data_IF_079526839490
#
_entry.id   IF_079526839490
#
_cell.length_a   1.000
_cell.length_b   1.000
_cell.length_c   1.000
_cell.angle_alpha   90.00
_cell.angle_beta   90.00
_cell.angle_gamma   90.00
#
_symmetry.space_group_name_H-M   'P 1'
#
loop_
_entity.id
_entity.type
_entity.pdbx_description
1 polymer ?
#
# COMPACT_ATOMS: atom_id res chain seq x y z
N UNK A 1 -7.93 -2.57 -16.47
CA UNK A 1 -9.04 -1.30 -15.83
C UNK A 1 -7.56 -1.79 -14.70
N UNK A 2 -7.29 -0.36 -14.13
CA UNK A 2 -6.23 -0.28 -13.09
C UNK A 2 -7.01 -0.84 -11.45
N UNK A 3 -6.40 -2.05 -10.83
CA UNK A 3 -7.10 -2.34 -9.98
C UNK A 3 -7.12 -1.05 -8.41
N UNK A 4 -7.85 -0.96 -7.42
CA UNK A 4 -8.07 -0.66 -6.58
C UNK A 4 -8.18 -1.21 -5.08
N UNK A 5 -8.38 -2.49 -4.89
CA UNK A 5 -8.78 -3.50 -4.06
C UNK A 5 -8.57 -4.45 -3.70
N UNK A 6 -8.05 -5.33 -2.99
CA UNK A 6 -7.57 -6.38 -2.56
C UNK A 6 -8.21 -6.89 -1.27
N UNK A 7 -8.87 -8.33 -1.63
CA UNK A 7 -9.49 -9.00 -0.93
C UNK A 7 -8.58 -9.43 0.36
N UNK A 8 -9.40 -9.83 1.06
CA UNK A 8 -8.72 -10.31 2.72
C UNK A 8 -8.51 -11.84 2.15
N UNK A 9 -9.33 -12.79 1.11
CA UNK A 9 -8.33 -13.58 0.63
C UNK A 9 -7.64 -13.86 -0.46
N UNK A 10 -7.57 -12.82 -0.83
CA UNK A 10 -6.02 -12.31 -1.82
C UNK A 10 -4.86 -12.11 -0.74
N UNK A 11 -5.12 -11.29 -0.06
CA UNK A 11 -3.66 -10.90 0.81
C UNK A 11 -3.26 -12.24 2.10
N UNK A 12 -4.27 -12.92 2.47
CA UNK A 12 -4.29 -14.08 2.79
C UNK A 12 -3.42 -15.05 1.74
N UNK A 13 -3.77 -15.58 0.99
CA UNK A 13 -3.18 -16.20 -0.34
C UNK A 13 -1.78 -15.74 -0.52
N UNK A 14 -1.51 -14.03 -0.79
CA UNK A 14 -0.33 -13.67 -0.75
C UNK A 14 0.67 -13.61 0.23
N UNK A 15 0.08 -13.88 1.46
CA UNK A 15 0.67 -14.14 2.69
C UNK A 15 1.47 -15.61 2.94
N UNK A 16 0.41 -16.36 2.80
CA UNK A 16 0.48 -17.89 2.46
C UNK A 16 1.91 -17.93 1.32
N UNK A 17 2.00 -17.61 0.47
CA UNK A 17 2.75 -17.83 -0.77
C UNK A 17 4.59 -17.24 0.21
N UNK A 18 4.33 -15.63 0.77
CA UNK A 18 4.93 -15.24 0.89
C UNK A 18 6.01 -15.44 2.57
N UNK A 19 5.43 -16.36 2.76
CA UNK A 19 5.71 -17.18 4.08
C UNK A 19 5.49 -16.55 5.35
N UNK A 20 4.21 -14.92 5.55
CA UNK A 20 3.78 -14.31 6.32
C UNK A 20 3.28 -15.63 7.59
N UNK A 21 4.24 -15.23 9.34
CA UNK A 21 3.32 -15.44 9.93
C UNK A 21 2.50 -15.09 10.95
N UNK A 22 2.00 -13.86 10.61
CA UNK A 22 1.62 -12.75 11.05
C UNK A 22 0.71 -12.60 12.64
N UNK A 23 2.91 -12.64 13.16
CA UNK A 23 3.31 -12.22 14.63
C UNK A 23 3.04 -11.16 15.05
N UNK A 24 3.64 -10.11 13.79
CA UNK A 24 4.24 -8.45 14.32
C UNK A 24 2.88 -8.03 13.63
N UNK A 25 2.44 -8.45 12.97
CA UNK A 25 1.59 -7.53 11.74
C UNK A 25 -0.10 -8.46 11.77
N UNK A 26 -1.08 -8.47 11.28
CA UNK A 26 -1.90 -8.40 11.11
C UNK A 26 -2.29 -8.73 9.47
N UNK A 27 -3.46 -9.78 9.32
CA UNK A 27 -3.74 -9.48 7.90
C UNK A 27 -4.23 -8.44 7.04
N UNK A 28 -5.03 -7.78 7.74
CA UNK A 28 -5.54 -6.27 7.43
C UNK A 28 -4.37 -5.69 6.99
N UNK A 29 -3.67 -5.24 8.08
CA UNK A 29 -2.37 -4.28 7.62
C UNK A 29 -1.47 -4.79 6.64
N UNK A 30 -1.41 -5.94 6.22
CA UNK A 30 -0.85 -6.37 5.23
C UNK A 30 -1.67 -5.93 3.97
N UNK A 31 -2.90 -6.58 3.82
CA UNK A 31 -4.01 -5.98 2.82
C UNK A 31 -4.29 -4.86 2.34
N UNK A 32 -4.21 -3.77 3.48
CA UNK A 32 -4.12 -2.16 3.50
C UNK A 32 -2.64 -2.22 2.98
N UNK A 33 -1.32 -2.19 3.65
CA UNK A 33 -0.51 -2.41 2.80
C UNK A 33 -0.27 -2.63 0.79
N UNK A 34 -1.00 -3.76 0.92
CA UNK A 34 -1.30 -3.92 -0.80
C UNK A 34 -2.09 -3.24 -1.38
N UNK A 35 -3.12 -2.76 -0.90
CA UNK A 35 -3.77 -1.43 -1.73
C UNK A 35 -3.69 -0.64 -1.81
N UNK A 36 -2.30 -0.11 -1.23
CA UNK A 36 -1.75 1.46 -0.80
C UNK A 36 -0.45 1.01 -2.35
N UNK A 37 0.27 -0.08 -2.00
CA UNK A 37 0.92 -0.16 -3.28
C UNK A 37 0.61 -0.78 -4.80
N UNK A 38 -0.51 -0.92 -4.98
CA UNK A 38 -1.34 -0.78 -6.07
C UNK A 38 -1.14 0.60 -6.58
N UNK A 39 -0.87 1.74 -5.98
CA UNK A 39 -0.66 3.39 -6.77
C UNK A 39 0.34 2.97 -7.41
N UNK A 40 1.81 1.80 -7.27
CA UNK A 40 2.52 1.59 -8.21
C UNK A 40 2.11 0.84 -9.72
N UNK A 41 0.93 0.42 -9.94
CA UNK A 41 0.59 -0.73 -10.81
C UNK A 41 0.03 0.05 -12.27
N UNK A 42 -1.17 -0.06 -12.60
CA UNK A 42 -1.23 0.26 -13.95
C UNK A 42 -2.23 2.29 -13.57
N UNK A 43 -2.23 1.75 -12.37
CA UNK A 43 -2.92 3.17 -11.52
C UNK A 43 -2.25 4.70 -12.67
N UNK A 44 -0.81 4.74 -12.67
CA UNK A 44 0.13 5.83 -13.29
C UNK A 44 0.83 5.19 -14.37
N UNK A 45 0.83 5.22 -15.55
CA UNK A 45 1.78 4.52 -16.26
C UNK A 45 3.03 5.01 -16.36
N UNK A 46 3.22 6.20 -16.30
CA UNK A 46 4.73 6.82 -15.87
C UNK A 46 5.57 6.41 -14.81
N UNK A 47 4.74 5.61 -13.69
CA UNK A 47 5.54 4.53 -12.82
C UNK A 47 5.08 3.51 -12.69
N UNK A 48 4.04 2.79 -13.18
CA UNK A 48 4.10 1.61 -13.06
C UNK A 48 5.19 0.83 -13.22
N UNK A 49 5.13 -0.15 -12.34
CA UNK A 49 6.44 -0.87 -11.43
C UNK A 49 5.88 -2.53 -11.40
N UNK A 50 4.11 -2.65 -11.31
CA UNK A 50 3.97 -4.03 -10.55
C UNK A 50 2.73 -4.83 -11.75
N UNK A 51 2.57 -3.70 -12.62
CA UNK A 51 1.38 -4.19 -13.78
C UNK A 51 0.51 -4.34 -12.99
N UNK A 52 -0.16 -4.16 -12.19
CA UNK A 52 -1.05 -4.62 -10.87
C UNK A 52 -1.15 -6.34 -10.53
N UNK A 53 0.18 -6.71 -10.45
CA UNK A 53 0.44 -7.84 -10.16
C UNK A 53 0.42 -8.20 -9.05
N UNK A 54 -0.06 -9.00 -8.33
CA UNK A 54 -0.81 -9.35 -7.24
C UNK A 54 0.46 -9.45 -6.00
N UNK A 55 1.11 -10.47 -6.77
CA UNK A 55 2.67 -10.95 -6.34
C UNK A 55 3.40 -10.08 -5.86
N UNK A 56 4.12 -9.14 -7.12
CA UNK A 56 5.01 -8.34 -7.31
C UNK A 56 4.18 -6.63 -5.94
N UNK A 57 3.01 -6.68 -6.01
CA UNK A 57 2.41 -5.88 -5.06
C UNK A 57 2.59 -5.94 -3.15
N UNK A 58 1.91 -7.20 -2.95
CA UNK A 58 2.63 -7.86 -2.04
C UNK A 58 3.78 -8.21 -1.80
N UNK A 59 4.73 -8.04 -2.46
CA UNK A 59 6.20 -8.15 -2.09
C UNK A 59 6.45 -6.70 -1.22
N UNK A 60 6.13 -5.96 -2.13
CA UNK A 60 6.31 -4.23 -1.79
C UNK A 60 6.17 -4.16 -0.46
N UNK A 61 4.43 -4.45 -0.23
CA UNK A 61 3.88 -4.18 1.18
C UNK A 61 4.61 -4.62 2.11
N UNK A 62 5.43 -6.14 1.95
CA UNK A 62 5.75 -7.19 2.98
C UNK A 62 7.50 -6.38 3.41
N UNK A 63 7.89 -5.97 2.08
CA UNK A 63 8.78 -4.94 2.08
C UNK A 63 8.99 -4.03 3.53
N UNK A 64 8.03 -2.83 3.73
CA UNK A 64 7.64 -1.88 4.49
C UNK A 64 7.27 -2.83 5.79
N UNK A 65 6.52 -3.67 5.73
CA UNK A 65 5.97 -4.31 6.85
C UNK A 65 7.00 -4.54 7.99
N UNK A 66 8.05 -5.02 7.10
CA UNK A 66 9.63 -5.92 7.51
C UNK A 66 10.24 -4.81 7.94
N UNK A 67 10.33 -3.18 7.75
CA UNK A 67 11.21 -2.51 8.60
C UNK A 67 10.38 -1.81 10.00
N UNK A 68 9.28 -2.05 9.69
CA UNK A 68 8.41 -1.71 11.50
C UNK A 68 7.07 -2.15 11.01
N UNK A 69 6.06 -3.04 11.94
CA UNK A 69 4.76 -3.68 11.72
C UNK A 69 3.71 -2.66 11.59
N UNK A 70 3.80 -1.43 12.24
CA UNK A 70 2.84 -0.43 12.24
C UNK A 70 3.49 0.51 10.33
N UNK A 71 3.90 -0.20 9.89
CA UNK A 71 3.88 0.97 8.39
C UNK A 71 2.72 1.91 7.83
N UNK A 72 1.95 1.07 7.47
CA UNK A 72 0.82 1.94 6.82
C UNK A 72 0.28 2.47 7.78
N UNK A 73 0.20 2.41 9.17
CA UNK A 73 -0.24 3.50 9.99
C UNK A 73 0.29 5.07 9.96
N UNK A 74 1.53 5.04 10.14
CA UNK A 74 2.15 5.87 9.99
C UNK A 74 2.18 6.44 8.50
N UNK A 75 2.09 5.66 7.74
CA UNK A 75 1.87 6.20 6.37
C UNK A 75 0.93 7.27 5.89
N UNK A 76 -0.07 6.17 6.55
CA UNK A 76 -1.27 7.52 6.32
C UNK A 76 -1.59 9.17 6.97
N UNK A 77 -0.95 8.47 8.17
CA UNK A 77 -0.67 9.92 9.12
C UNK A 77 0.25 11.14 8.59
N UNK A 78 1.15 10.42 7.57
CA UNK A 78 1.94 11.35 7.12
C UNK A 78 1.20 12.01 5.88
N UNK A 79 0.46 11.26 5.01
CA UNK A 79 0.05 11.14 3.91
C UNK A 79 -0.92 12.57 4.10
N UNK A 80 -2.25 12.50 5.03
CA UNK A 80 -2.55 13.46 5.33
C UNK A 80 -2.58 14.67 6.22
N UNK A 81 -1.37 14.40 6.55
CA UNK A 81 -0.50 16.08 6.99
C UNK A 81 -0.35 16.48 6.02
N UNK A 82 0.47 15.56 4.71
CA UNK A 82 0.91 16.02 3.70
C UNK A 82 -0.36 17.04 2.50
N UNK A 83 -1.09 16.50 2.18
CA UNK A 83 -2.54 16.40 1.57
C UNK A 83 -2.95 17.73 1.93
N UNK A 84 -2.82 17.91 3.34
CA UNK A 84 -3.69 19.44 4.47
C UNK A 84 -2.83 20.01 3.83
N UNK A 85 -1.68 20.19 4.08
CA UNK A 85 -0.64 21.24 3.84
C UNK A 85 -0.75 21.47 2.34
N UNK A 86 -0.28 20.90 1.68
CA UNK A 86 -0.81 21.29 0.00
C UNK A 86 -2.15 21.90 -0.53
N UNK A 87 -2.77 21.09 -0.24
CA UNK A 87 -4.25 22.12 -0.36
C UNK A 87 -4.53 23.26 0.23
N UNK A 88 -3.95 23.73 1.47
CA UNK A 88 -4.00 24.65 1.70
C UNK A 88 -3.12 25.98 1.16
N UNK A 89 -2.11 25.36 0.41
CA UNK A 89 -0.89 26.42 -0.33
C UNK A 89 -1.85 27.05 -2.06
N UNK A 90 -2.45 25.52 -1.98
CA UNK A 90 -3.02 26.09 -3.42
C UNK A 90 -4.03 26.84 -3.79
N UNK A 91 -4.76 26.73 -2.16
CA UNK A 91 -6.21 27.96 -2.16
C UNK A 91 -5.28 29.48 -1.58
N UNK A 92 -4.24 29.62 -1.08
CA UNK A 92 -3.58 30.81 -1.15
C UNK A 92 -2.99 30.75 -2.58
N UNK A 93 -2.66 30.22 -3.44
CA UNK A 93 -2.25 30.74 -4.94
C UNK A 93 -2.99 30.95 -5.89
N UNK A 94 -4.53 30.87 -5.41
CA UNK A 94 -5.59 31.29 -6.07
C UNK A 94 -6.27 32.80 -5.79
#
# INVERSE_FOLDING_TARGET
MARRDVTSEEARAMGKQLGITWEEFDVEQFRRGMVVELEHGLRDPGTNVTDDDLFLTAKIALAHLNEFPDYYDRLEEMEEEAEAYWEERKAQAQ
#
